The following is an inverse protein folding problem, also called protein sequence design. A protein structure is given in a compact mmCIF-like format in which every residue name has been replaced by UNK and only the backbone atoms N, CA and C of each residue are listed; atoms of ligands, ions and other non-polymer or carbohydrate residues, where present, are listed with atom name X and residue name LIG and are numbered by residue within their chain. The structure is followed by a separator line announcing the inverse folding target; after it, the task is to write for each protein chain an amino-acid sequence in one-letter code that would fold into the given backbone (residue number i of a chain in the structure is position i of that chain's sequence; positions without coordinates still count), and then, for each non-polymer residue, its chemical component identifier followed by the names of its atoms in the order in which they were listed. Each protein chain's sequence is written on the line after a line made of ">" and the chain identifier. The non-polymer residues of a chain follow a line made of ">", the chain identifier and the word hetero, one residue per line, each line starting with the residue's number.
data_IF_063471006484
#
_entry.id   IF_063471006484
#
_cell.length_a   1.000
_cell.length_b   1.000
_cell.length_c   1.000
_cell.angle_alpha   90.00
_cell.angle_beta   90.00
_cell.angle_gamma   90.00
#
_symmetry.space_group_name_H-M   'P 1'
#
loop_
_entity.id
_entity.type
_entity.pdbx_description
1 polymer ?
#
# COMPACT_ATOMS: atom_id res chain seq x y z
N UNK A 1 -21.26 15.41 -3.82
CA UNK A 1 -20.90 14.21 -4.44
C UNK A 1 -20.64 12.37 -3.33
N UNK A 2 -20.99 12.97 -2.25
CA UNK A 2 -21.08 11.62 -0.61
C UNK A 2 -22.38 10.71 -1.26
N UNK A 3 -23.34 11.57 -1.87
CA UNK A 3 -24.77 11.00 -1.65
C UNK A 3 -25.06 10.43 -3.58
N UNK A 4 -24.10 10.65 -4.49
CA UNK A 4 -23.95 10.06 -5.53
C UNK A 4 -23.44 8.56 -5.12
N UNK A 5 -21.67 9.00 -4.66
CA UNK A 5 -20.97 7.39 -4.54
C UNK A 5 -21.68 6.04 -4.06
N UNK A 6 -22.79 6.91 -2.48
CA UNK A 6 -23.32 5.82 -1.95
C UNK A 6 -24.43 5.32 -2.22
N UNK A 7 -25.04 5.82 -3.51
CA UNK A 7 -25.89 5.06 -4.49
C UNK A 7 -25.35 4.09 -5.52
N UNK A 8 -24.48 4.33 -5.45
CA UNK A 8 -23.99 3.43 -6.69
C UNK A 8 -23.46 1.83 -6.60
N UNK A 9 -23.83 1.35 -5.32
CA UNK A 9 -23.84 -0.17 -5.24
C UNK A 9 -25.38 -0.89 -5.72
N UNK A 10 -25.70 0.48 -5.26
CA UNK A 10 -27.88 0.20 -5.35
C UNK A 10 -27.83 0.53 -7.36
N UNK A 11 -27.29 1.07 -7.95
CA UNK A 11 -27.19 1.53 -9.21
C UNK A 11 -27.11 0.26 -10.08
N UNK A 12 -25.74 -0.57 -9.87
CA UNK A 12 -25.04 -1.44 -10.27
C UNK A 12 -25.86 -2.74 -10.27
N UNK A 13 -26.40 -2.71 -8.93
CA UNK A 13 -27.10 -4.25 -8.56
C UNK A 13 -28.36 -3.81 -9.63
N UNK A 14 -29.22 -2.67 -9.70
CA UNK A 14 -30.06 -2.49 -10.81
C UNK A 14 -29.69 -2.18 -12.04
N UNK A 15 -28.27 -2.44 -12.41
CA UNK A 15 -27.96 -2.47 -13.90
C UNK A 15 -28.03 -4.19 -14.16
N UNK A 16 -28.22 -4.40 -15.35
CA UNK A 16 -28.35 -5.87 -15.93
C UNK A 16 -26.26 -5.49 -16.70
N UNK A 17 -25.88 -5.35 -16.42
CA UNK A 17 -24.19 -5.55 -16.74
C UNK A 17 -23.93 -6.56 -15.87
N UNK A 18 -22.31 -6.99 -16.34
CA UNK A 18 -21.56 -7.53 -15.97
C UNK A 18 -20.89 -7.30 -14.53
N UNK A 19 -20.09 -7.55 -13.24
CA UNK A 19 -19.99 -6.82 -12.07
C UNK A 19 -18.95 -5.83 -12.62
N UNK A 20 -18.06 -6.08 -12.96
CA UNK A 20 -17.08 -5.27 -13.93
C UNK A 20 -17.34 -4.52 -14.90
N UNK A 21 -18.22 -4.63 -15.88
CA UNK A 21 -18.86 -3.67 -16.54
C UNK A 21 -19.21 -2.52 -15.76
N UNK A 22 -20.61 -2.92 -15.03
CA UNK A 22 -21.04 -2.10 -14.56
C UNK A 22 -20.31 -1.33 -13.24
N UNK A 23 -19.01 -1.70 -12.72
CA UNK A 23 -17.80 -1.11 -11.96
C UNK A 23 -17.60 -0.28 -13.05
N UNK A 24 -16.73 -0.35 -14.49
CA UNK A 24 -16.62 0.56 -14.74
C UNK A 24 -17.23 1.34 -15.58
N UNK A 25 -18.72 0.88 -15.86
CA UNK A 25 -19.92 1.83 -15.91
C UNK A 25 -19.94 3.25 -14.75
N UNK A 26 -19.82 2.91 -13.74
CA UNK A 26 -20.72 3.67 -13.17
C UNK A 26 -19.22 4.62 -11.76
N UNK A 27 -18.07 3.55 -11.70
CA UNK A 27 -16.93 4.24 -10.52
C UNK A 27 -15.92 4.82 -11.58
N UNK A 28 -15.57 4.24 -12.77
CA UNK A 28 -14.72 4.53 -13.15
C UNK A 28 -14.78 5.97 -13.69
N UNK A 29 -15.70 6.61 -14.31
CA UNK A 29 -15.73 8.23 -14.66
C UNK A 29 -16.06 8.93 -13.30
N UNK A 30 -16.09 8.55 -12.09
CA UNK A 30 -16.38 9.33 -11.41
C UNK A 30 -14.08 9.46 -10.57
N UNK A 31 -13.57 8.40 -10.72
CA UNK A 31 -12.25 8.26 -10.14
C UNK A 31 -11.47 8.98 -11.37
N UNK A 32 -12.02 8.63 -12.81
CA UNK A 32 -11.14 9.65 -13.23
C UNK A 32 -11.52 11.37 -13.11
N UNK A 33 -12.76 11.55 -13.10
CA UNK A 33 -13.11 13.10 -12.74
C UNK A 33 -12.18 13.39 -11.50
N UNK A 34 -12.27 12.55 -10.51
CA UNK A 34 -11.81 12.76 -9.30
C UNK A 34 -9.79 13.42 -9.34
N UNK A 35 -9.48 12.42 -10.05
CA UNK A 35 -8.28 12.47 -10.79
C UNK A 35 -7.46 13.09 -11.65
N UNK A 36 -8.68 13.60 -12.47
CA UNK A 36 -8.27 14.90 -13.07
C UNK A 36 -7.96 16.12 -12.33
N UNK A 37 -9.11 16.05 -11.35
CA UNK A 37 -9.28 17.48 -10.26
C UNK A 37 -7.54 17.56 -9.36
N UNK A 38 -7.32 16.27 -9.12
CA UNK A 38 -6.29 16.32 -7.83
C UNK A 38 -4.81 17.03 -8.55
N UNK A 39 -5.07 17.89 -9.73
CA UNK A 39 -3.79 18.39 -10.63
C UNK A 39 -4.59 20.04 -10.92
N UNK A 40 -5.69 20.15 -10.00
CA UNK A 40 -6.29 21.68 -10.61
C UNK A 40 -5.42 23.31 -10.00
N UNK A 41 -5.41 23.84 -10.62
CA UNK A 41 -4.35 25.34 -10.09
C UNK A 41 -5.18 25.39 -8.79
N UNK A 42 -6.58 25.25 -8.69
CA UNK A 42 -6.86 25.93 -7.26
C UNK A 42 -6.48 24.84 -6.19
N UNK A 43 -5.87 25.03 -5.36
CA UNK A 43 -5.31 24.46 -4.17
C UNK A 43 -6.78 23.34 -3.22
N UNK A 44 -7.52 24.27 -3.15
CA UNK A 44 -9.15 24.12 -2.48
C UNK A 44 -9.53 22.72 -3.18
N UNK A 45 -9.50 22.67 -4.79
CA UNK A 45 -10.52 21.82 -5.36
C UNK A 45 -9.55 20.68 -5.45
N UNK A 46 -8.09 20.98 -5.43
CA UNK A 46 -7.51 19.52 -5.48
C UNK A 46 -7.72 18.81 -4.34
N UNK A 47 -7.65 19.48 -3.08
CA UNK A 47 -7.55 19.11 -1.70
C UNK A 47 -9.10 18.24 -1.44
N UNK A 48 -9.72 18.78 -2.22
CA UNK A 48 -11.27 17.75 -1.96
C UNK A 48 -11.63 16.93 -2.95
N UNK A 49 -10.95 17.36 -4.42
CA UNK A 49 -11.00 15.84 -5.00
C UNK A 49 -10.14 15.26 -4.26
N UNK A 50 -8.90 14.78 -4.10
CA UNK A 50 -7.69 14.20 -3.77
C UNK A 50 -8.25 13.25 -1.95
N UNK A 51 -9.21 14.02 -1.15
CA UNK A 51 -10.02 13.71 -0.05
C UNK A 51 -11.21 12.98 -0.63
N UNK A 52 -11.89 13.36 -1.72
CA UNK A 52 -12.91 12.41 -1.81
C UNK A 52 -12.39 11.03 -2.91
N UNK A 53 -11.30 11.49 -3.50
CA UNK A 53 -10.92 9.97 -4.44
C UNK A 53 -10.15 8.91 -2.92
N UNK A 54 -9.55 9.62 -1.96
CA UNK A 54 -8.89 8.54 -0.83
C UNK A 54 -10.49 8.15 -0.22
N UNK A 55 -11.40 9.01 0.26
CA UNK A 55 -12.23 8.19 1.30
C UNK A 55 -13.23 6.86 0.29
N UNK A 56 -13.47 7.57 -1.37
CA UNK A 56 -14.13 6.31 -1.90
C UNK A 56 -12.66 5.09 -2.20
N UNK A 57 -11.74 5.36 -2.44
CA UNK A 57 -11.31 4.11 -2.48
C UNK A 57 -10.79 3.22 -1.41
N UNK A 58 -10.86 4.02 -0.57
CA UNK A 58 -10.40 3.62 0.67
C UNK A 58 -11.77 2.74 1.62
N UNK A 59 -12.74 2.98 0.66
CA UNK A 59 -14.24 2.49 1.45
C UNK A 59 -14.77 0.68 0.67
N UNK A 60 -15.37 0.02 1.69
CA UNK A 60 -15.43 -1.08 1.53
C UNK A 60 -16.46 -1.40 0.46
N UNK A 61 -17.21 -0.04 0.14
CA UNK A 61 -18.27 -0.26 -0.96
C UNK A 61 -17.67 -0.07 -2.18
N UNK A 62 -16.61 -0.11 -2.41
CA UNK A 62 -16.09 0.46 -4.02
C UNK A 62 -15.68 -0.87 -4.35
N UNK A 63 -15.36 -1.95 -3.54
CA UNK A 63 -14.93 -3.28 -4.54
C UNK A 63 -16.04 -4.15 -3.92
N UNK A 64 -17.05 -4.99 -5.39
CA UNK A 64 -17.68 -5.93 -5.15
C UNK A 64 -17.04 -6.90 -5.29
N UNK A 65 -16.11 -7.75 -4.16
CA UNK A 65 -15.56 -8.61 -4.00
C UNK A 65 -15.16 -9.55 -5.08
N UNK A 66 -14.19 -9.08 -6.56
CA UNK A 66 -14.19 -9.08 -7.44
C UNK A 66 -13.00 -9.12 -7.84
N UNK A 67 -11.95 -9.77 -8.41
CA UNK A 67 -10.24 -9.64 -8.17
C UNK A 67 -9.95 -8.82 -9.40
N UNK A 68 -11.41 -8.40 -10.15
CA UNK A 68 -10.95 -7.43 -11.73
C UNK A 68 -10.94 -6.22 -11.16
N UNK A 69 -11.85 -5.68 -10.30
CA UNK A 69 -11.67 -4.00 -9.91
C UNK A 69 -10.65 -3.33 -9.50
N UNK A 70 -10.10 -3.94 -8.47
CA UNK A 70 -8.61 -3.36 -8.12
C UNK A 70 -7.72 -3.44 -9.07
N UNK A 71 -7.70 -4.22 -9.95
CA UNK A 71 -6.81 -4.15 -10.95
C UNK A 71 -6.98 -2.77 -11.88
N UNK A 72 -8.20 -1.89 -11.72
CA UNK A 72 -8.79 -0.77 -12.71
C UNK A 72 -8.12 0.25 -11.77
N UNK A 73 -8.54 0.16 -10.45
CA UNK A 73 -7.99 0.97 -9.17
C UNK A 73 -6.50 1.54 -9.50
N UNK A 74 -5.73 0.44 -9.77
CA UNK A 74 -4.44 0.76 -9.74
C UNK A 74 -4.12 1.29 -11.38
N UNK A 75 -4.26 0.49 -12.14
CA UNK A 75 -3.84 0.73 -13.54
C UNK A 75 -4.33 1.75 -14.35
N UNK A 76 -5.78 1.94 -14.06
CA UNK A 76 -6.61 3.23 -14.46
C UNK A 76 -6.80 4.51 -13.89
N UNK A 77 -6.41 4.31 -12.62
CA UNK A 77 -6.69 5.84 -11.47
C UNK A 77 -5.87 5.91 -10.79
N UNK A 78 -4.61 4.99 -9.68
CA UNK A 78 -3.67 5.47 -9.20
C UNK A 78 -2.61 5.81 -9.90
N UNK A 79 -1.90 4.67 -10.27
CA UNK A 79 -1.05 4.90 -11.63
C UNK A 79 -0.73 6.40 -12.38
N UNK A 80 -2.05 6.42 -13.35
CA UNK A 80 -2.59 7.58 -14.15
C UNK A 80 -2.42 9.34 -13.56
N UNK A 81 -2.50 9.20 -12.06
CA UNK A 81 -2.73 10.54 -11.09
C UNK A 81 -1.28 10.62 -11.30
N UNK A 82 -0.59 9.13 -10.31
CA UNK A 82 1.02 10.06 -9.54
C UNK A 82 1.66 10.25 -10.73
N UNK A 83 1.79 9.27 -12.25
CA UNK A 83 2.54 9.80 -13.70
C UNK A 83 2.25 10.66 -13.85
N UNK A 84 1.04 11.47 -13.64
CA UNK A 84 0.14 12.91 -13.83
C UNK A 84 1.27 13.89 -13.37
N UNK A 85 1.18 13.57 -11.98
CA UNK A 85 1.65 14.77 -10.94
C UNK A 85 3.47 14.36 -11.00
N UNK A 86 4.00 13.03 -11.53
CA UNK A 86 5.44 13.52 -12.01
C UNK A 86 5.76 14.15 -12.92
N UNK A 87 4.82 14.73 -14.46
CA UNK A 87 5.26 15.61 -14.98
C UNK A 87 5.87 16.84 -14.65
N UNK A 88 6.89 17.50 -15.10
CA UNK A 88 7.46 18.71 -14.95
C UNK A 88 6.44 20.16 -14.94
N UNK A 89 5.79 19.57 -16.22
CA UNK A 89 5.16 20.70 -16.38
C UNK A 89 4.07 21.28 -15.25
N UNK A 90 3.29 19.47 -14.60
CA UNK A 90 2.33 19.92 -13.38
C UNK A 90 3.07 20.42 -12.37
N UNK A 91 4.40 19.68 -12.21
CA UNK A 91 5.27 19.67 -10.79
C UNK A 91 5.47 21.48 -10.83
N UNK A 92 5.86 21.91 -11.73
CA UNK A 92 6.04 23.38 -12.10
C UNK A 92 5.01 24.72 -11.66
N UNK A 93 3.89 23.98 -12.06
CA UNK A 93 2.21 25.10 -11.97
C UNK A 93 2.28 25.05 -10.43
N UNK A 94 2.36 24.49 -9.35
CA UNK A 94 2.31 25.13 -8.09
C UNK A 94 3.46 23.69 -7.02
N UNK A 95 4.77 24.13 -7.06
CA UNK A 95 5.61 23.38 -6.49
C UNK A 95 5.47 22.79 -5.07
N UNK A 96 4.78 23.89 -4.38
CA UNK A 96 4.73 23.29 -2.80
C UNK A 96 3.34 22.63 -2.95
N UNK A 97 2.55 22.97 -3.36
CA UNK A 97 1.57 22.25 -3.73
C UNK A 97 0.95 20.53 -4.36
N UNK A 98 1.72 20.57 -5.45
CA UNK A 98 1.68 19.52 -6.42
C UNK A 98 3.01 18.49 -5.18
N UNK A 99 4.11 19.06 -4.78
CA UNK A 99 4.85 18.22 -3.56
C UNK A 99 3.95 17.85 -3.09
N UNK A 100 2.99 18.48 -2.04
CA UNK A 100 2.26 17.89 -1.30
C UNK A 100 1.14 16.53 -1.63
N UNK A 101 1.07 16.72 -2.98
CA UNK A 101 -0.10 15.81 -3.26
C UNK A 101 0.77 14.47 -3.95
N UNK A 102 2.32 14.79 -4.57
CA UNK A 102 3.15 13.53 -4.59
C UNK A 102 2.95 12.80 -3.36
N UNK A 103 3.39 13.14 -2.08
CA UNK A 103 3.14 12.52 -1.03
C UNK A 103 2.05 12.03 -0.56
N UNK A 104 1.46 12.75 -0.78
CA UNK A 104 -0.16 12.13 -0.26
C UNK A 104 -0.57 10.79 -1.34
N UNK A 105 -0.31 11.25 -2.24
CA UNK A 105 -0.76 10.48 -3.07
C UNK A 105 0.29 8.90 -2.95
N UNK A 106 1.56 8.74 -3.04
CA UNK A 106 2.30 7.85 -2.51
C UNK A 106 1.85 7.01 -1.49
N UNK A 107 1.66 7.81 -0.62
CA UNK A 107 0.96 7.32 0.87
C UNK A 107 -0.68 6.19 0.71
N UNK A 108 -1.27 7.04 -0.77
CA UNK A 108 -2.12 6.43 -0.62
C UNK A 108 -2.40 5.05 -1.26
N UNK A 109 -1.21 5.02 -2.67
CA UNK A 109 -0.96 3.85 -3.44
C UNK A 109 -0.75 2.62 -2.42
N UNK A 110 0.30 3.20 -1.44
CA UNK A 110 0.19 1.87 -0.38
C UNK A 110 -0.18 1.59 0.28
N UNK A 111 -1.76 2.38 0.52
CA UNK A 111 -2.57 2.09 1.59
C UNK A 111 -3.40 1.05 1.21
N UNK A 112 -3.99 1.52 -0.22
CA UNK A 112 -4.89 0.86 -1.16
C UNK A 112 -4.30 -0.69 -1.32
N UNK A 113 -3.00 -0.88 -1.60
CA UNK A 113 -2.55 -1.98 -2.07
C UNK A 113 -2.61 -2.98 -0.39
N UNK A 114 -2.08 -1.88 0.83
CA UNK A 114 -1.97 -3.17 2.04
C UNK A 114 -3.82 -3.34 2.24
N UNK A 115 -5.00 -2.40 1.78
CA UNK A 115 -6.14 -2.81 2.09
C UNK A 115 -6.81 -4.48 1.26
N UNK A 116 -6.25 -4.31 -0.54
CA UNK A 116 -6.48 -5.07 -1.18
C UNK A 116 -5.70 -6.21 -0.75
N UNK A 117 -4.26 -6.29 0.26
CA UNK A 117 -3.56 -7.54 -0.16
C UNK A 117 -3.90 -8.76 0.25
N UNK A 118 -4.82 -8.54 0.78
CA UNK A 118 -5.17 -10.72 1.51
C UNK A 118 -5.86 -10.77 -0.36
N UNK A 119 -7.00 -10.33 -0.69
CA UNK A 119 -7.48 -10.57 -2.21
C UNK A 119 -6.11 -10.26 -3.48
N UNK A 120 -5.17 -9.79 -3.33
CA UNK A 120 -4.37 -9.43 -4.23
C UNK A 120 -3.31 -10.89 -4.24
N UNK A 121 -2.95 -11.54 -2.86
CA UNK A 121 -2.20 -12.66 -2.70
C UNK A 121 -2.38 -14.06 -3.18
N UNK A 122 -4.04 -13.96 -3.54
CA UNK A 122 -4.49 -15.18 -4.62
C UNK A 122 -4.65 -14.86 -6.03
N UNK A 123 -3.94 -13.64 -6.42
CA UNK A 123 -4.37 -13.21 -7.69
C UNK A 123 -2.68 -13.58 -8.33
N UNK A 124 -2.37 -13.83 -9.62
CA UNK A 124 -1.35 -14.43 -10.05
C UNK A 124 -0.38 -13.46 -10.52
N UNK A 125 -0.59 -12.24 -10.80
CA UNK A 125 -0.50 -10.84 -11.24
C UNK A 125 0.41 -10.09 -10.44
N UNK A 126 -0.05 -10.38 -8.62
CA UNK A 126 0.64 -9.78 -7.41
C UNK A 126 2.00 -9.27 -7.45
N UNK A 127 2.87 -10.18 -7.74
CA UNK A 127 4.00 -9.91 -8.01
C UNK A 127 4.24 -8.51 -8.70
N UNK A 128 3.54 -8.86 -10.00
CA UNK A 128 4.17 -7.79 -11.54
C UNK A 128 3.66 -6.49 -10.72
N UNK A 129 2.71 -6.52 -10.21
CA UNK A 129 1.80 -5.20 -9.63
C UNK A 129 2.56 -4.51 -8.23
N UNK A 130 2.78 -5.72 -7.31
CA UNK A 130 3.61 -5.20 -6.58
C UNK A 130 5.53 -4.53 -6.98
N UNK A 131 5.81 -4.98 -7.64
CA UNK A 131 7.03 -4.78 -8.66
C UNK A 131 7.03 -2.97 -9.18
N UNK A 132 5.78 -3.37 -9.67
CA UNK A 132 5.15 -1.41 -10.64
C UNK A 132 5.18 -0.57 -9.73
N UNK A 133 4.25 -1.22 -8.51
CA UNK A 133 4.32 0.07 -6.91
C UNK A 133 5.85 0.04 -6.75
N UNK A 134 7.24 -0.74 -6.80
CA UNK A 134 8.03 -0.23 -6.42
C UNK A 134 8.86 0.52 -6.97
N UNK A 135 8.87 0.41 -8.47
CA UNK A 135 9.21 1.53 -9.76
C UNK A 135 8.94 2.71 -9.80
N UNK A 136 7.39 2.65 -9.15
CA UNK A 136 6.48 4.14 -8.95
C UNK A 136 7.30 5.07 -7.82
N UNK A 137 7.38 3.77 -6.40
CA UNK A 137 8.38 4.87 -5.37
C UNK A 137 9.49 5.19 -5.64
N UNK A 138 10.47 4.61 -6.69
CA UNK A 138 11.79 4.80 -6.99
C UNK A 138 11.93 6.05 -7.40
N UNK A 139 10.73 5.95 -8.89
CA UNK A 139 10.65 7.47 -9.27
C UNK A 139 9.98 8.28 -8.64
N UNK A 140 8.92 8.49 -8.10
CA UNK A 140 8.47 9.45 -6.86
C UNK A 140 9.75 9.82 -6.23
N UNK A 141 10.70 9.25 -5.05
CA UNK A 141 12.14 9.56 -4.53
C UNK A 141 13.26 10.02 -5.61
N UNK A 142 13.35 9.49 -6.69
CA UNK A 142 14.34 10.40 -7.41
C UNK A 142 13.49 11.41 -8.28
N UNK A 143 12.31 11.91 -8.17
CA UNK A 143 11.80 13.09 -8.74
C UNK A 143 12.24 14.41 -8.58
N UNK A 144 13.07 14.72 -7.25
CA UNK A 144 13.51 15.62 -7.18
C UNK A 144 13.33 16.71 -6.62
N UNK A 145 12.00 16.12 -5.65
CA UNK A 145 11.21 17.25 -4.89
C UNK A 145 11.91 17.67 -3.41
N UNK A 146 12.88 16.82 -2.95
CA UNK A 146 13.60 17.22 -1.77
C UNK A 146 13.03 16.05 -0.68
N UNK A 147 13.60 16.49 0.59
CA UNK A 147 13.79 15.59 1.81
C UNK A 147 12.47 14.75 2.20
N UNK A 148 11.24 15.84 2.31
CA UNK A 148 9.78 15.18 2.58
C UNK A 148 9.42 14.01 1.79
N UNK A 149 9.69 14.04 0.46
CA UNK A 149 8.79 13.08 -0.31
C UNK A 149 9.94 11.92 -0.11
N UNK A 150 11.39 11.76 0.02
CA UNK A 150 12.05 10.38 0.02
C UNK A 150 12.03 10.17 1.78
N UNK A 151 11.78 10.94 2.84
CA UNK A 151 11.12 10.20 3.82
C UNK A 151 9.81 9.53 4.33
N UNK A 152 8.74 9.95 2.80
CA UNK A 152 7.65 9.65 3.06
C UNK A 152 7.60 8.19 2.28
N UNK A 153 8.28 8.58 1.14
CA UNK A 153 8.57 7.04 0.45
C UNK A 153 9.28 6.03 1.27
N UNK A 154 10.43 6.41 1.72
CA UNK A 154 11.08 5.21 2.44
C UNK A 154 10.06 4.09 3.70
N UNK A 155 9.47 5.91 4.25
CA UNK A 155 8.43 5.14 5.64
C UNK A 155 7.11 4.48 5.12
N UNK A 156 6.70 4.90 3.85
CA UNK A 156 5.54 4.23 3.31
C UNK A 156 5.98 2.93 2.66
N UNK A 157 7.38 2.65 2.10
CA UNK A 157 7.73 1.06 1.69
C UNK A 157 7.95 0.23 3.17
N UNK A 158 9.06 0.67 4.26
CA UNK A 158 9.13 -0.02 5.49
C UNK A 158 7.81 -0.63 5.62
N UNK A 159 6.35 0.13 5.99
CA UNK A 159 5.32 -0.09 6.71
C UNK A 159 4.39 -0.87 5.55
N UNK A 160 4.98 -0.82 4.12
CA UNK A 160 4.35 -2.24 3.88
C UNK A 160 5.16 -3.93 3.80
N UNK A 161 6.40 -3.22 3.92
CA UNK A 161 7.23 -4.26 3.71
C UNK A 161 7.18 -5.52 5.30
N UNK A 162 7.17 -4.23 6.06
CA UNK A 162 6.99 -4.85 7.41
C UNK A 162 5.56 -5.50 7.52
N UNK A 163 4.51 -5.23 6.90
CA UNK A 163 3.07 -5.41 6.99
C UNK A 163 2.98 -6.89 6.34
N UNK A 164 3.72 -7.15 5.08
CA UNK A 164 3.72 -8.05 4.10
C UNK A 164 4.57 -9.19 4.88
N UNK A 165 5.80 -9.11 5.44
CA UNK A 165 6.42 -9.86 6.28
C UNK A 165 6.03 -10.46 7.61
N UNK A 166 5.15 -9.80 8.53
CA UNK A 166 4.07 -9.88 9.60
C UNK A 166 2.94 -11.14 9.21
N UNK A 167 2.43 -10.50 7.49
CA UNK A 167 1.43 -11.58 7.27
C UNK A 167 1.69 -12.67 6.72
N UNK A 168 2.88 -12.87 6.21
CA UNK A 168 3.37 -14.28 5.83
C UNK A 168 3.48 -13.76 3.88
N UNK A 169 3.03 -13.18 3.62
CA UNK A 169 3.23 -12.77 1.81
C UNK A 169 4.57 -12.64 1.86
N UNK A 170 5.54 -11.95 2.52
CA UNK A 170 6.64 -11.70 1.71
C UNK A 170 7.97 -12.55 3.22
N UNK A 171 8.67 -13.61 2.52
CA UNK A 171 8.86 -14.39 2.90
C UNK A 171 10.28 -14.63 2.62
N UNK A 172 11.64 -15.01 2.73
CA UNK A 172 12.90 -15.57 2.33
C UNK A 172 12.91 -16.54 1.83
N UNK A 173 13.61 -16.81 1.10
CA UNK A 173 14.30 -17.94 0.30
C UNK A 173 14.54 -19.31 1.33
N UNK A 174 15.22 -18.89 2.44
CA UNK A 174 15.61 -19.79 3.33
C UNK A 174 14.40 -20.32 4.33
N UNK A 175 13.11 -19.63 3.95
CA UNK A 175 12.35 -20.39 4.99
C UNK A 175 10.85 -21.05 4.00
N UNK A 176 10.95 -20.44 3.43
CA UNK A 176 9.99 -20.92 2.14
C UNK A 176 10.26 -20.56 0.51
N UNK A 177 10.94 -21.93 -0.21
CA UNK A 177 10.98 -22.01 -1.21
C UNK A 177 10.15 -21.12 -2.34
N UNK A 178 9.20 -21.34 -2.14
CA UNK A 178 7.99 -21.12 -2.97
C UNK A 178 7.70 -19.46 -3.01
N UNK A 179 8.39 -18.69 -1.94
CA UNK A 179 7.96 -17.20 -1.89
C UNK A 179 9.37 -16.70 -1.99
N UNK A 180 10.29 -17.38 -2.35
CA UNK A 180 11.95 -16.58 -2.59
C UNK A 180 11.34 -15.86 -3.71
N UNK A 181 10.96 -15.91 -4.76
CA UNK A 181 10.83 -15.00 -6.00
C UNK A 181 10.26 -13.85 -5.39
N UNK A 182 9.39 -13.78 -4.89
CA UNK A 182 8.92 -12.18 -4.24
C UNK A 182 9.72 -11.59 -3.63
N UNK A 183 10.37 -12.04 -2.44
CA UNK A 183 11.84 -11.83 -2.08
C UNK A 183 12.77 -10.86 -2.82
N UNK A 184 12.92 -11.79 -3.68
CA UNK A 184 14.19 -11.19 -4.10
C UNK A 184 13.97 -10.30 -4.90
N UNK A 185 12.96 -10.66 -6.00
CA UNK A 185 12.49 -9.72 -7.04
C UNK A 185 12.14 -7.81 -6.01
N UNK A 186 11.75 -7.76 -4.79
CA UNK A 186 11.55 -7.02 -3.98
C UNK A 186 13.00 -6.17 -3.22
N UNK A 187 14.00 -7.11 -2.75
CA UNK A 187 14.84 -6.32 -2.47
C UNK A 187 16.19 -6.14 -3.74
N UNK A 188 15.68 -6.65 -4.79
CA UNK A 188 16.92 -6.18 -6.35
C UNK A 188 16.09 -4.99 -6.75
N UNK A 189 14.89 -4.79 -6.15
CA UNK A 189 14.51 -3.30 -6.88
C UNK A 189 15.00 -2.44 -5.50
N UNK A 190 14.83 -2.44 -4.71
CA UNK A 190 13.98 -1.50 -3.44
C UNK A 190 15.78 -1.02 -2.99
N UNK A 191 16.98 -1.96 -3.32
CA UNK A 191 18.32 -1.95 -2.69
C UNK A 191 19.03 -0.50 -3.54
N UNK A 192 18.66 -0.49 -5.01
CA UNK A 192 18.82 0.59 -5.90
C UNK A 192 18.52 1.89 -5.82
N UNK A 193 17.52 2.23 -4.62
CA UNK A 193 17.40 3.52 -4.02
C UNK A 193 16.84 4.07 -2.69
N UNK A 194 16.72 2.61 -2.08
CA UNK A 194 16.98 2.63 -0.60
C UNK A 194 17.69 1.58 0.30
N UNK A 195 19.00 1.58 0.16
CA UNK A 195 19.94 0.39 0.08
C UNK A 195 19.60 -0.04 1.51
N UNK A 196 19.43 0.92 2.42
CA UNK A 196 19.72 0.63 4.23
C UNK A 196 18.36 0.02 4.77
N UNK A 197 17.43 -0.27 4.03
CA UNK A 197 16.11 -0.36 4.37
C UNK A 197 16.06 -1.45 4.95
N UNK A 198 16.54 -2.42 4.32
CA UNK A 198 16.97 -4.06 4.52
C UNK A 198 17.33 -4.41 6.02
N UNK A 199 18.22 -3.71 5.84
CA UNK A 199 19.14 -3.53 7.08
C UNK A 199 18.58 -2.69 8.51
N UNK A 200 17.50 -1.84 8.03
CA UNK A 200 16.51 -1.28 9.11
C UNK A 200 15.11 -1.78 9.40
N UNK A 201 15.01 -2.98 8.70
CA UNK A 201 13.72 -3.71 9.22
C UNK A 201 14.15 -5.37 10.04
N UNK A 202 15.80 -4.98 9.50
CA UNK A 202 16.31 -6.60 10.83
C UNK A 202 15.65 -8.05 10.16
N UNK A 203 14.89 -7.86 9.04
CA UNK A 203 14.42 -9.23 8.29
C UNK A 203 14.89 -10.25 8.66
N UNK A 204 16.18 -10.26 8.11
CA UNK A 204 17.18 -11.47 8.13
C UNK A 204 17.61 -12.47 9.31
N UNK A 205 17.33 -11.74 10.34
CA UNK A 205 17.17 -12.64 11.90
C UNK A 205 16.22 -13.45 11.79
N UNK A 206 16.30 -14.67 12.06
CA UNK A 206 15.46 -16.07 11.99
C UNK A 206 15.05 -15.03 13.57
N UNK A 207 13.81 -14.96 13.49
CA UNK A 207 12.38 -14.90 14.51
C UNK A 207 12.54 -15.69 15.12
N UNK A 208 13.46 -15.71 16.47
CA UNK A 208 14.05 -16.72 17.55
C UNK A 208 12.17 -16.41 18.14
N UNK A 209 11.05 -17.32 17.67
CA UNK A 209 9.84 -17.77 18.02
C UNK A 209 9.92 -17.44 20.06
N UNK A 210 9.10 -17.01 20.26
CA UNK A 210 9.27 -16.82 22.08
C UNK A 210 9.22 -18.00 22.55
N UNK A 211 9.85 -18.68 22.75
CA UNK A 211 9.90 -19.97 23.80
C UNK A 211 10.84 -19.56 24.90
N UNK A 212 11.37 -18.77 25.23
CA UNK A 212 12.61 -18.65 26.21
C UNK A 212 11.53 -17.86 27.27
N UNK A 213 10.95 -17.11 27.54
CA UNK A 213 10.05 -16.43 28.76
C UNK A 213 9.18 -17.62 28.89
N UNK A 214 8.46 -18.88 28.69
CA UNK A 214 7.82 -19.66 29.70
C UNK A 214 8.82 -20.56 30.71
N UNK A 215 9.96 -20.62 29.66
CA UNK A 215 11.07 -21.39 30.69
C UNK A 215 11.77 -20.67 31.41
N UNK A 216 12.20 -19.29 31.56
CA UNK A 216 12.84 -18.57 32.69
C UNK A 216 11.45 -18.07 33.92
N UNK A 217 10.31 -18.32 33.47
CA UNK A 217 9.70 -18.08 34.73
C UNK A 217 9.33 -19.71 35.63
N UNK A 218 9.05 -20.72 34.52
CA UNK A 218 8.99 -21.96 35.30
C UNK A 218 10.43 -22.36 36.12
N UNK A 219 11.69 -21.96 35.51
CA UNK A 219 13.13 -21.70 36.24
C UNK A 219 12.98 -21.16 37.54
N UNK A 220 12.45 -20.07 37.20
CA UNK A 220 12.23 -19.19 38.46
C UNK A 220 11.03 -19.63 40.09
N UNK A 221 10.03 -20.29 39.59
CA UNK A 221 8.79 -20.88 40.01
C UNK A 221 9.28 -22.00 41.17
N UNK A 222 10.55 -23.14 40.29
CA UNK A 222 11.00 -24.23 40.84
C UNK A 222 11.99 -24.08 41.88
N UNK A 223 12.85 -22.66 41.85
CA UNK A 223 13.42 -22.27 43.21
C UNK A 223 12.83 -21.91 44.21
N UNK A 224 11.90 -21.26 44.29
CA UNK A 224 11.16 -20.95 45.37
C UNK A 224 10.49 -21.79 46.30
N UNK A 225 10.09 -23.22 45.33
CA UNK A 225 9.42 -24.01 46.57
C UNK A 225 10.25 -25.18 46.97
N UNK A 226 11.80 -24.84 46.80
CA UNK A 226 12.56 -25.90 47.62
C UNK A 226 13.13 -25.18 49.02
N UNK A 227 12.52 -24.18 49.42
CA UNK A 227 13.26 -23.12 50.81
C UNK A 227 12.06 -23.38 51.64
N UNK A 228 10.67 -24.20 51.80
CA UNK A 228 10.22 -23.72 53.25
C UNK A 228 10.50 -25.19 53.74
N UNK A 229 11.54 -25.15 54.71
CA UNK A 229 11.25 -27.13 56.18
C UNK A 229 9.80 -26.56 56.57
N UNK A 230 9.39 -27.81 56.77
CA UNK A 230 8.08 -28.23 57.45
C UNK A 230 8.70 -28.12 59.10
N UNK A 231 8.32 -27.23 59.99
CA UNK A 231 8.04 -27.44 61.53
C UNK A 231 6.76 -27.42 61.59
#
# INVERSE_FOLDING_TARGET
>A
MYNMTSRIPELMKQSHLESREAWSAYWLPIFQALTAQCTNPCRDVRLLAFTSLQRSLLSPDVTCSDHQEWTAIFGEVLFPLIHRLLKQEVFTSDRDGMGEMRVQSSSLLCKVFLQYLVLLSTWDGMLDLWLEIIDIMDRLMNSGQGDSLEEAVRENLKNVILFMSSSGFLVASSQDASKGTLWNETWNRIDRFVPDLKRDLALDEPRADGGDEEAAVAASTAKQNSDHPQV
#
